data_IF_772871052824
#
_entry.id   IF_772871052824
#
_cell.length_a   1.000
_cell.length_b   1.000
_cell.length_c   1.000
_cell.angle_alpha   90.00
_cell.angle_beta   90.00
_cell.angle_gamma   90.00
#
_symmetry.space_group_name_H-M   'P 1'
#
loop_
_entity.id
_entity.type
_entity.pdbx_description
1 polymer ?
#
# COMPACT_ATOMS: atom_id res chain seq x y z
N UNK A 1 -6.21 13.00 19.46
CA UNK A 1 -6.29 13.11 18.52
C UNK A 1 -5.28 12.07 17.75
N UNK A 2 -5.35 10.67 16.92
CA UNK A 2 -4.59 9.74 16.19
C UNK A 2 -4.78 9.09 15.15
N UNK A 3 -4.25 9.75 13.85
CA UNK A 3 -4.12 8.63 12.85
C UNK A 3 -4.25 7.52 12.76
N UNK A 4 -5.64 6.81 11.81
CA UNK A 4 -5.38 5.24 12.42
C UNK A 4 -4.50 4.32 11.29
N UNK A 5 -3.92 3.29 11.64
CA UNK A 5 -2.99 2.81 10.29
C UNK A 5 -3.68 1.57 9.51
N UNK A 6 -3.71 1.16 8.17
CA UNK A 6 -4.18 0.09 7.79
C UNK A 6 -3.64 -0.43 6.71
N UNK A 7 -3.22 -1.85 5.55
CA UNK A 7 -3.17 -1.75 4.61
C UNK A 7 -4.19 -2.32 3.72
N UNK A 8 -4.25 -1.90 2.84
CA UNK A 8 -5.18 -1.77 1.30
C UNK A 8 -4.66 -2.70 0.56
N UNK A 9 -3.48 -3.19 0.68
CA UNK A 9 -2.91 -4.02 -0.04
C UNK A 9 -1.73 -4.73 0.53
N UNK A 10 -1.50 -6.05 0.05
CA UNK A 10 -0.34 -6.97 0.57
C UNK A 10 -0.15 -7.83 -0.50
N UNK A 11 1.56 -8.08 -0.68
CA UNK A 11 1.84 -8.34 -1.98
C UNK A 11 2.78 -9.49 -1.25
N UNK A 12 2.46 -10.92 -1.67
CA UNK A 12 3.08 -12.41 -0.99
C UNK A 12 3.49 -12.79 -2.62
N UNK A 13 4.86 -13.47 -2.25
CA UNK A 13 5.68 -13.82 -3.73
C UNK A 13 5.44 -15.58 -3.28
N UNK A 14 4.87 -16.62 -3.39
CA UNK A 14 5.71 -18.19 -3.30
C UNK A 14 6.57 -18.66 -3.84
N UNK A 15 7.72 -18.71 -4.08
CA UNK A 15 8.80 -19.31 -4.14
C UNK A 15 8.82 -20.78 -4.93
N UNK A 16 9.13 -20.79 -5.83
CA UNK A 16 9.73 -22.38 -6.88
C UNK A 16 8.19 -23.54 -6.88
N UNK A 17 7.39 -22.61 -6.92
CA UNK A 17 5.92 -23.24 -7.05
C UNK A 17 5.99 -24.01 -8.09
N UNK A 18 6.00 -25.13 -8.83
CA UNK A 18 5.98 -25.35 -10.47
C UNK A 18 4.27 -25.26 -10.77
N UNK A 19 4.12 -25.73 -12.33
CA UNK A 19 3.23 -25.41 -13.02
C UNK A 19 1.94 -26.05 -12.28
N UNK A 20 2.16 -27.57 -11.99
CA UNK A 20 1.51 -28.37 -11.71
C UNK A 20 0.67 -28.35 -10.52
N UNK A 21 1.30 -27.92 -9.59
CA UNK A 21 0.72 -27.41 -8.16
C UNK A 21 0.22 -25.76 -8.65
N UNK A 22 0.39 -24.96 -9.33
CA UNK A 22 -0.24 -23.43 -10.10
C UNK A 22 -1.50 -23.75 -10.11
N UNK A 23 -1.74 -25.13 -11.31
CA UNK A 23 -2.91 -25.68 -11.79
C UNK A 23 -3.73 -26.04 -10.63
N UNK A 24 -3.46 -27.38 -9.53
CA UNK A 24 -4.11 -27.59 -8.43
C UNK A 24 -4.77 -26.98 -7.75
N UNK A 25 -4.00 -25.11 -7.44
CA UNK A 25 -4.12 -24.58 -7.02
C UNK A 25 -5.47 -23.71 -7.71
N UNK A 26 -5.14 -23.27 -8.52
CA UNK A 26 -6.67 -22.81 -9.55
C UNK A 26 -7.55 -23.34 -9.29
N UNK A 27 -7.55 -24.55 -9.76
CA UNK A 27 -9.07 -25.55 -9.97
C UNK A 27 -9.26 -25.40 -8.53
N UNK A 28 -8.54 -25.38 -7.40
CA UNK A 28 -9.13 -25.33 -5.86
C UNK A 28 -9.82 -23.90 -5.79
N UNK A 29 -8.77 -23.01 -5.83
CA UNK A 29 -10.22 -21.68 -6.37
C UNK A 29 -11.29 -21.79 -6.93
N UNK A 30 -11.08 -22.41 -8.27
CA UNK A 30 -12.85 -22.34 -9.52
C UNK A 30 -13.81 -23.00 -8.31
N UNK A 31 -13.52 -23.77 -7.61
CA UNK A 31 -14.43 -24.70 -6.83
C UNK A 31 -15.18 -23.75 -5.88
N UNK A 32 -14.79 -22.92 -5.70
CA UNK A 32 -15.16 -21.81 -4.69
C UNK A 32 -16.18 -21.17 -5.39
N UNK A 33 -16.43 -21.52 -6.53
CA UNK A 33 -17.49 -20.64 -7.51
C UNK A 33 -17.35 -19.04 -7.28
N UNK A 34 -16.01 -18.43 -6.64
CA UNK A 34 -15.85 -16.77 -6.94
C UNK A 34 -16.25 -16.22 -8.87
N UNK A 35 -16.10 -14.83 -9.06
CA UNK A 35 -16.07 -14.28 -10.07
C UNK A 35 -14.80 -14.15 -10.39
N UNK A 36 -13.91 -15.10 -11.83
CA UNK A 36 -12.56 -14.95 -11.92
C UNK A 36 -12.41 -14.22 -13.03
N UNK A 37 -11.86 -13.22 -13.41
CA UNK A 37 -11.37 -12.52 -14.58
C UNK A 37 -9.92 -12.94 -14.73
N UNK A 38 -9.27 -13.92 -16.25
CA UNK A 38 -7.92 -14.07 -16.18
C UNK A 38 -7.72 -13.82 -17.68
N UNK A 39 -6.19 -13.60 -17.58
CA UNK A 39 -5.37 -13.16 -18.86
C UNK A 39 -4.30 -13.84 -19.06
N UNK A 40 -3.85 -14.73 -19.60
CA UNK A 40 -3.12 -15.51 -20.13
C UNK A 40 -1.87 -15.57 -21.21
N UNK A 41 -0.91 -15.04 -20.89
CA UNK A 41 0.00 -14.62 -21.83
C UNK A 41 0.98 -16.38 -22.31
N UNK A 42 0.71 -16.68 -23.43
CA UNK A 42 1.07 -18.09 -23.41
C UNK A 42 2.61 -18.09 -23.95
N UNK A 43 3.07 -17.48 -24.60
CA UNK A 43 4.24 -17.17 -25.06
C UNK A 43 5.25 -16.81 -24.31
N UNK A 44 4.83 -16.41 -23.42
CA UNK A 44 5.46 -15.82 -21.54
C UNK A 44 5.06 -16.56 -20.41
N UNK A 45 4.61 -17.75 -20.88
CA UNK A 45 3.74 -18.62 -19.31
C UNK A 45 3.58 -17.62 -18.38
N UNK A 46 2.91 -16.48 -18.65
CA UNK A 46 2.54 -16.05 -17.44
C UNK A 46 1.19 -15.79 -17.39
N UNK A 47 0.65 -16.09 -16.09
CA UNK A 47 -0.64 -16.07 -16.28
C UNK A 47 -1.63 -15.19 -14.87
N UNK A 48 -2.76 -14.16 -15.15
CA UNK A 48 -3.15 -13.17 -14.52
C UNK A 48 -4.35 -13.51 -14.06
N UNK A 49 -4.85 -13.61 -12.66
CA UNK A 49 -6.57 -14.06 -12.13
C UNK A 49 -6.71 -12.47 -11.55
N UNK A 50 -7.91 -12.06 -11.49
CA UNK A 50 -8.61 -11.04 -10.60
C UNK A 50 -10.06 -12.00 -9.94
N UNK A 51 -9.84 -12.42 -8.74
CA UNK A 51 -10.94 -13.17 -8.21
C UNK A 51 -11.91 -12.59 -7.41
N UNK A 52 -12.70 -12.48 -7.67
CA UNK A 52 -13.76 -11.35 -6.31
C UNK A 52 -14.37 -12.56 -5.67
N UNK A 53 -14.47 -12.68 -4.37
CA UNK A 53 -14.71 -13.37 -3.68
C UNK A 53 -16.18 -12.80 -2.59
N UNK A 54 -16.35 -11.82 -2.82
CA UNK A 54 -17.48 -10.74 -2.05
C UNK A 54 -17.59 -9.61 -2.51
N UNK A 55 -17.83 -8.68 -1.48
CA UNK A 55 -18.64 -7.27 -1.91
C UNK A 55 -16.86 -6.48 -1.39
N UNK A 56 -15.98 -5.93 -1.94
CA UNK A 56 -14.49 -5.52 -1.56
C UNK A 56 -13.94 -6.62 -1.61
N UNK A 57 -14.49 -8.05 -1.53
CA UNK A 57 -13.40 -8.80 -1.18
C UNK A 57 -12.50 -9.49 -2.66
N UNK A 58 -11.13 -9.30 -2.80
CA UNK A 58 -10.73 -9.74 -3.71
C UNK A 58 -9.53 -10.99 -3.78
N UNK A 59 -8.71 -11.35 -5.16
CA UNK A 59 -7.26 -11.53 -5.04
C UNK A 59 -6.89 -11.65 -6.12
N UNK A 60 -5.74 -10.85 -6.61
CA UNK A 60 -4.86 -11.01 -7.63
C UNK A 60 -3.91 -12.05 -7.54
N UNK A 61 -3.83 -13.01 -8.79
CA UNK A 61 -2.89 -13.80 -8.91
C UNK A 61 -1.93 -13.74 -9.98
N UNK A 62 -0.89 -13.60 -9.52
CA UNK A 62 0.21 -13.57 -11.12
C UNK A 62 0.88 -14.37 -10.47
N UNK A 63 1.26 -15.37 -11.63
CA UNK A 63 2.14 -16.60 -11.94
C UNK A 63 3.10 -16.12 -13.04
N UNK A 64 4.46 -16.57 -12.98
CA UNK A 64 5.34 -17.08 -14.10
C UNK A 64 6.44 -17.86 -13.96
N UNK A 65 6.16 -18.38 -15.19
CA UNK A 65 7.38 -19.90 -15.30
C UNK A 65 7.79 -19.92 -16.17
N UNK A 66 9.04 -19.37 -16.26
CA UNK A 66 10.45 -18.64 -17.64
C UNK A 66 9.93 -19.69 -18.44
N UNK A 67 10.97 -21.17 -18.18
CA UNK A 67 11.34 -22.49 -18.26
C UNK A 67 11.38 -23.28 -17.44
N UNK A 68 10.58 -24.48 -17.75
CA UNK A 68 10.07 -25.57 -16.48
C UNK A 68 11.54 -26.50 -16.57
N UNK A 69 12.25 -26.39 -17.48
CA UNK A 69 13.61 -27.49 -17.42
C UNK A 69 14.56 -27.01 -16.82
N UNK A 70 15.39 -25.73 -16.60
CA UNK A 70 15.99 -25.04 -16.14
C UNK A 70 15.97 -23.95 -14.70
N UNK A 71 16.30 -24.29 -13.86
CA UNK A 71 16.28 -23.14 -12.94
C UNK A 71 14.83 -22.81 -11.91
N UNK A 72 14.92 -23.42 -10.46
CA UNK A 72 14.24 -22.59 -9.37
C UNK A 72 13.61 -20.71 -9.76
N UNK A 73 13.28 -20.57 -11.06
CA UNK A 73 12.44 -19.27 -11.15
C UNK A 73 11.37 -19.52 -11.17
N UNK A 74 10.13 -20.27 -10.69
CA UNK A 74 9.14 -19.85 -10.66
C UNK A 74 8.13 -18.57 -9.54
N UNK A 75 7.39 -18.21 -10.14
CA UNK A 75 6.98 -16.85 -8.74
C UNK A 75 5.19 -17.30 -8.67
N UNK A 76 4.75 -17.27 -7.81
CA UNK A 76 3.43 -17.21 -7.75
C UNK A 76 3.52 -16.05 -6.93
N UNK A 77 2.75 -14.79 -7.19
CA UNK A 77 2.40 -13.91 -6.15
C UNK A 77 1.21 -13.60 -6.09
N UNK A 78 0.63 -13.17 -5.04
CA UNK A 78 -1.03 -12.69 -4.41
C UNK A 78 -0.72 -11.72 -3.70
N UNK A 79 -2.17 -11.05 -4.32
CA UNK A 79 -2.02 -9.73 -3.92
C UNK A 79 -3.32 -10.10 -3.44
N UNK A 80 -3.93 -9.18 -1.99
CA UNK A 80 -4.67 -8.79 -1.49
C UNK A 80 -4.60 -7.72 -0.33
N UNK A 81 -5.62 -7.67 0.69
CA UNK A 81 -5.91 -6.99 2.08
C UNK A 81 -6.02 -8.35 3.09
N UNK A 82 -4.64 -7.44 4.17
CA UNK A 82 -4.20 -8.93 5.03
C UNK A 82 -5.92 -9.72 5.39
N UNK A 83 -6.57 -8.51 6.10
CA UNK A 83 -8.05 -9.49 6.60
C UNK A 83 -8.38 -10.36 5.77
N UNK A 84 -8.47 -10.15 4.15
CA UNK A 84 -8.80 -11.31 3.22
C UNK A 84 -7.93 -12.79 3.03
N UNK A 85 -6.62 -12.95 3.63
CA UNK A 85 -6.22 -14.07 3.89
C UNK A 85 -7.02 -15.13 4.89
N UNK A 86 -7.85 -14.74 5.76
CA UNK A 86 -8.33 -15.83 6.08
C UNK A 86 -9.11 -16.67 5.79
N UNK A 87 -9.81 -15.86 4.23
CA UNK A 87 -10.92 -16.55 3.45
C UNK A 87 -10.52 -18.20 2.91
N UNK A 88 -9.11 -18.12 2.69
CA UNK A 88 -8.79 -18.98 2.08
C UNK A 88 -7.29 -19.93 2.95
N UNK A 89 -7.60 -19.39 4.09
CA UNK A 89 -6.47 -20.09 5.14
C UNK A 89 -5.85 -21.68 4.58
N UNK A 90 -6.96 -22.29 4.56
CA UNK A 90 -6.14 -23.82 4.05
C UNK A 90 -5.68 -24.33 3.03
N UNK A 91 -6.15 -23.15 2.05
CA UNK A 91 -5.37 -23.11 0.47
C UNK A 91 -3.81 -22.51 0.73
N UNK A 92 -3.55 -21.57 1.64
CA UNK A 92 -2.85 -20.89 1.86
C UNK A 92 -1.28 -21.87 2.73
N UNK A 93 -1.99 -22.41 3.56
CA UNK A 93 -1.37 -23.20 4.23
C UNK A 93 -0.68 -24.69 3.54
N UNK A 94 -1.73 -25.21 2.18
CA UNK A 94 -1.30 -26.19 1.30
C UNK A 94 -0.44 -25.56 0.73
N UNK A 95 -0.37 -24.36 -0.13
CA UNK A 95 0.17 -24.25 -0.85
C UNK A 95 1.92 -23.78 -0.29
N UNK A 96 1.78 -23.36 0.90
CA UNK A 96 2.75 -22.90 1.53
C UNK A 96 3.89 -24.37 1.96
N UNK A 97 3.05 -25.34 2.05
CA UNK A 97 3.97 -26.74 2.01
C UNK A 97 4.56 -26.95 0.78
N UNK A 98 3.95 -26.39 -0.48
CA UNK A 98 4.54 -26.95 -1.89
C UNK A 98 5.64 -25.76 -2.21
N UNK A 99 5.59 -24.30 -1.73
CA UNK A 99 6.88 -23.79 -1.91
C UNK A 99 8.32 -23.56 -1.62
N UNK A 100 9.19 -23.18 -1.57
CA UNK A 100 10.81 -23.12 -0.93
C UNK A 100 10.38 -22.22 -0.11
N UNK A 101 9.75 -21.23 -0.04
CA UNK A 101 9.67 -20.14 0.88
C UNK A 101 8.45 -19.20 0.40
N UNK A 102 8.20 -18.61 1.46
CA UNK A 102 7.22 -17.26 1.14
C UNK A 102 7.70 -15.85 1.63
N UNK A 103 7.85 -15.15 0.63
CA UNK A 103 8.38 -13.50 0.94
C UNK A 103 7.21 -12.70 0.71
N UNK A 104 7.48 -10.88 1.72
CA UNK A 104 6.90 -10.48 1.52
C UNK A 104 7.77 -9.66 0.52
N UNK A 105 6.41 -9.46 -0.62
CA UNK A 105 6.97 -8.19 -1.47
C UNK A 105 6.91 -6.86 -1.47
N UNK A 106 5.62 -6.17 -1.04
CA UNK A 106 5.35 -5.15 -0.89
C UNK A 106 3.82 -4.93 -0.38
N UNK A 107 3.57 -3.80 0.68
CA UNK A 107 2.21 -3.24 0.26
C UNK A 107 1.57 -1.51 0.21
N UNK A 108 0.95 -1.68 1.05
CA UNK A 108 -0.08 0.05 0.61
C UNK A 108 -0.21 0.27 1.85
N UNK A 109 0.73 0.72 2.66
CA UNK A 109 0.25 1.48 4.19
C UNK A 109 -0.40 2.80 3.93
N UNK A 110 -1.52 2.53 4.35
CA UNK A 110 -2.54 4.22 4.66
C UNK A 110 -2.64 4.17 5.92
N UNK A 111 -2.19 5.61 6.22
CA UNK A 111 -2.52 6.12 7.30
C UNK A 111 -4.02 7.66 7.43
N UNK A 112 -4.92 6.98 8.12
CA UNK A 112 -6.28 7.95 7.69
C UNK A 112 -6.30 9.17 8.88
N UNK A 113 -6.42 10.52 8.39
CA UNK A 113 -5.98 11.41 9.21
C UNK A 113 -7.52 12.26 9.55
N UNK A 114 -8.09 12.32 10.74
CA UNK A 114 -9.47 12.69 10.86
C UNK A 114 -9.35 14.39 10.24
N UNK A 115 -8.68 14.78 9.37
CA UNK A 115 -9.12 16.31 9.16
C UNK A 115 -9.51 16.19 7.35
N UNK A 116 -9.61 17.06 7.23
CA UNK A 116 -10.03 18.26 5.88
C UNK A 116 -8.46 17.56 4.74
N UNK A 117 -8.89 17.38 3.21
CA UNK A 117 -7.57 17.44 2.82
C UNK A 117 -6.68 18.36 2.66
N UNK A 118 -7.66 19.77 3.13
CA UNK A 118 -6.87 21.31 2.60
C UNK A 118 -5.88 20.73 4.17
N UNK A 119 -6.84 20.43 4.88
CA UNK A 119 -5.85 20.72 6.21
C UNK A 119 -4.51 19.67 6.79
N UNK A 120 -4.07 18.97 5.79
CA UNK A 120 -3.24 17.83 5.66
C UNK A 120 -1.84 18.05 4.62
N UNK A 121 -0.97 18.29 4.89
CA UNK A 121 -0.07 18.67 4.36
C UNK A 121 1.33 17.51 4.53
N UNK A 122 1.42 17.05 2.95
CA UNK A 122 2.67 16.41 2.75
C UNK A 122 3.51 16.66 1.54
N UNK A 123 4.69 16.51 2.16
CA UNK A 123 5.86 16.55 1.61
C UNK A 123 6.89 15.22 1.00
N UNK A 124 7.01 15.47 -0.08
CA UNK A 124 8.44 14.48 -0.27
C UNK A 124 9.56 14.95 0.10
N UNK A 125 10.37 13.58 0.62
CA UNK A 125 11.77 14.18 0.76
C UNK A 125 12.99 14.20 -0.43
N UNK A 126 12.29 13.11 -1.41
CA UNK A 126 12.91 13.00 -2.64
C UNK A 126 12.41 13.83 -3.46
N UNK A 127 13.47 14.58 -4.31
CA UNK A 127 12.98 15.70 -5.29
C UNK A 127 12.76 14.75 -7.05
N UNK A 128 13.23 14.33 -7.11
CA UNK A 128 12.60 13.42 -8.10
C UNK A 128 10.88 13.01 -7.37
N UNK A 129 10.45 12.85 -6.70
CA UNK A 129 8.92 12.59 -6.59
C UNK A 129 7.87 13.44 -6.68
N UNK A 130 7.97 13.89 -8.03
CA UNK A 130 7.19 15.44 -8.26
C UNK A 130 5.81 15.40 -8.14
N UNK A 131 4.50 16.01 -7.23
CA UNK A 131 3.42 16.19 -7.51
C UNK A 131 2.68 16.21 -8.67
N UNK A 132 2.13 15.34 -8.54
CA UNK A 132 0.92 15.31 -9.95
C UNK A 132 -0.48 15.34 -9.29
N UNK A 133 -1.55 16.33 -10.03
CA UNK A 133 -3.22 16.41 -8.81
C UNK A 133 -3.63 15.41 -10.37
N UNK A 134 -4.51 14.97 -9.72
CA UNK A 134 -5.84 14.31 -11.03
C UNK A 134 -6.94 13.98 -10.17
N UNK A 135 -7.71 14.93 -10.28
CA UNK A 135 -9.38 15.35 -9.55
C UNK A 135 -8.68 15.83 -8.47
N UNK A 136 -9.17 15.56 -6.92
CA UNK A 136 -9.12 15.27 -5.57
C UNK A 136 -7.54 15.04 -5.33
N UNK A 137 -6.81 14.07 -5.77
CA UNK A 137 -5.92 13.30 -5.75
C UNK A 137 -4.68 13.66 -5.51
N UNK A 138 -3.89 13.86 -4.63
CA UNK A 138 -2.29 14.49 -4.61
C UNK A 138 -1.75 13.46 -5.09
N UNK A 139 -0.67 12.86 -6.10
CA UNK A 139 0.05 11.54 -6.37
C UNK A 139 1.78 12.05 -6.45
N UNK A 140 2.03 11.43 -5.66
CA UNK A 140 3.68 12.18 -5.39
C UNK A 140 4.26 10.96 -6.10
N UNK A 141 5.20 11.06 -7.51
CA UNK A 141 5.76 10.69 -8.48
C UNK A 141 4.70 9.86 -9.68
N UNK A 142 5.07 9.52 -10.83
CA UNK A 142 4.77 9.08 -12.23
C UNK A 142 3.96 7.82 -12.08
N UNK A 143 3.32 7.47 -12.98
CA UNK A 143 2.60 6.26 -12.89
C UNK A 143 3.35 4.89 -12.64
N UNK A 144 4.69 5.13 -13.64
CA UNK A 144 5.50 3.35 -13.80
C UNK A 144 5.81 3.51 -12.46
N UNK A 145 6.19 4.23 -11.02
CA UNK A 145 6.64 4.32 -10.08
C UNK A 145 5.47 3.98 -9.04
N UNK A 146 4.52 3.46 -9.51
CA UNK A 146 3.18 3.21 -8.70
C UNK A 146 3.78 1.42 -8.03
N UNK A 147 4.76 0.91 -8.24
CA UNK A 147 5.00 -0.48 -7.39
C UNK A 147 6.20 -0.16 -6.55
N UNK A 148 6.94 1.17 -6.71
CA UNK A 148 8.45 1.39 -5.92
C UNK A 148 8.11 1.63 -4.67
N UNK A 149 8.93 1.52 -4.02
CA UNK A 149 8.94 1.80 -2.93
C UNK A 149 8.60 3.52 -2.63
N UNK A 150 8.06 3.83 -1.46
CA UNK A 150 7.97 5.37 -1.30
C UNK A 150 6.47 5.83 -2.34
N UNK A 151 6.34 5.31 -3.24
CA UNK A 151 4.88 5.81 -3.98
C UNK A 151 3.57 6.30 -3.10
N UNK A 152 3.17 7.69 -3.52
CA UNK A 152 2.51 8.30 -2.52
C UNK A 152 1.32 9.03 -3.02
N UNK A 153 0.39 8.72 -2.44
CA UNK A 153 -1.08 9.09 -2.93
C UNK A 153 -1.37 9.72 -1.47
N UNK A 154 -2.65 11.49 -1.75
CA UNK A 154 -3.30 11.58 -0.74
C UNK A 154 -4.55 11.97 -1.04
N UNK A 155 -5.60 11.71 -0.53
CA UNK A 155 -6.97 12.36 -1.07
C UNK A 155 -8.04 12.37 0.15
N UNK A 156 -8.91 12.89 -0.15
CA UNK A 156 -10.49 12.93 0.27
C UNK A 156 -10.49 11.16 0.93
N UNK A 157 -10.62 10.36 1.91
CA UNK A 157 -11.21 9.27 1.81
C UNK A 157 -12.91 8.90 2.12
N UNK A 158 -13.29 10.10 2.68
CA UNK A 158 -14.83 10.35 3.38
C UNK A 158 -15.45 10.62 1.44
N UNK A 159 -15.06 11.09 0.82
CA UNK A 159 -15.80 11.36 -1.00
C UNK A 159 -15.12 10.20 -1.23
N UNK A 160 -14.18 9.60 -1.19
CA UNK A 160 -13.99 8.06 -1.83
C UNK A 160 -14.93 6.99 -1.76
N UNK A 161 -15.11 7.15 -0.15
CA UNK A 161 -16.24 5.59 0.52
C UNK A 161 -17.37 6.19 0.10
N UNK A 162 -17.99 7.77 0.19
CA UNK A 162 -18.94 8.27 -0.54
C UNK A 162 -19.44 7.45 -1.85
N UNK A 163 -18.80 7.66 -2.88
CA UNK A 163 -18.50 7.27 -4.27
C UNK A 163 -18.29 6.51 -4.83
N UNK A 164 -17.50 5.62 -3.84
CA UNK A 164 -17.33 4.03 -4.48
C UNK A 164 -18.14 3.14 -3.77
N UNK A 165 -18.61 3.61 -2.49
CA UNK A 165 -19.46 2.56 -1.82
C UNK A 165 -20.62 2.54 -1.20
N UNK A 166 -21.06 3.99 -1.47
CA UNK A 166 -22.02 4.93 -0.76
C UNK A 166 -22.05 4.62 0.88
N UNK A 167 -20.84 4.72 1.75
CA UNK A 167 -20.75 5.00 2.77
C UNK A 167 -20.55 6.54 3.28
N UNK A 168 -21.91 6.46 3.84
CA UNK A 168 -21.64 8.29 4.39
C UNK A 168 -20.80 7.98 5.81
N UNK A 169 -20.30 9.14 5.90
CA UNK A 169 -18.83 9.08 6.96
C UNK A 169 -19.55 10.56 7.77
N UNK A 170 -19.64 11.04 9.92
CA UNK A 170 -19.63 11.61 10.11
C UNK A 170 -18.14 12.25 9.99
N UNK A 171 -17.88 13.73 10.27
CA UNK A 171 -16.84 14.41 10.25
C UNK A 171 -15.46 14.29 9.02
N UNK A 172 -14.36 14.75 9.35
CA UNK A 172 -13.47 14.79 7.59
C UNK A 172 -12.22 13.82 8.29
N UNK A 173 -12.27 13.03 6.95
CA UNK A 173 -11.31 11.78 6.73
C UNK A 173 -9.89 12.23 5.68
N UNK A 174 -9.08 12.51 5.55
CA UNK A 174 -7.67 12.45 4.39
C UNK A 174 -7.12 10.97 4.91
N UNK A 175 -6.76 10.17 3.80
CA UNK A 175 -5.71 9.36 3.36
C UNK A 175 -4.71 9.98 3.10
N UNK A 176 -3.15 9.18 3.59
CA UNK A 176 -2.36 9.09 2.98
C UNK A 176 -1.96 7.67 2.75
N UNK A 177 -1.88 7.31 1.74
CA UNK A 177 -1.24 5.92 1.41
C UNK A 177 0.54 5.91 0.83
N UNK A 178 0.89 5.51 1.24
CA UNK A 178 2.23 4.87 0.82
C UNK A 178 2.96 3.53 0.64
N UNK A 179 3.86 3.35 -0.31
CA UNK A 179 4.08 1.73 -0.88
C UNK A 179 5.07 1.61 0.20
N UNK A 180 5.00 0.49 0.82
CA UNK A 180 6.29 -0.40 1.22
C UNK A 180 6.61 -1.35 0.45
N UNK A 181 8.10 -0.94 0.00
CA UNK A 181 8.78 -2.08 -0.78
C UNK A 181 10.11 -2.19 -0.11
N UNK A 182 10.42 -3.09 0.21
CA UNK A 182 11.93 -3.10 0.51
C UNK A 182 12.74 -3.58 -0.68
N UNK A 183 14.31 -3.48 -0.46
CA UNK A 183 14.94 -3.13 -1.76
C UNK A 183 15.16 -5.09 -2.18
N UNK A 184 15.07 -5.56 -1.21
CA UNK A 184 14.89 -6.89 -1.76
C UNK A 184 13.64 -7.63 -1.19
N UNK A 185 12.91 -8.83 -1.17
CA UNK A 185 12.01 -9.25 -0.88
C UNK A 185 12.33 -9.67 0.65
N UNK A 186 11.59 -9.86 1.86
CA UNK A 186 11.72 -10.54 2.84
C UNK A 186 10.83 -11.42 3.07
N UNK A 187 11.79 -12.52 3.17
CA UNK A 187 11.00 -14.10 4.00
C UNK A 187 9.75 -13.68 5.34
N UNK A 188 8.74 -13.62 4.96
CA UNK A 188 7.56 -13.68 5.57
C UNK A 188 7.67 -14.20 7.44
N UNK A 189 8.69 -14.67 7.97
CA UNK A 189 8.76 -15.21 9.20
C UNK A 189 9.72 -13.97 9.73
N UNK A 190 10.49 -12.87 8.52
CA UNK A 190 11.24 -11.49 9.08
C UNK A 190 10.68 -10.72 9.39
N UNK A 191 9.62 -10.10 8.51
CA UNK A 191 8.99 -9.10 8.47
C UNK A 191 8.10 -8.56 9.29
N UNK A 192 7.63 -9.06 10.55
CA UNK A 192 7.62 -8.47 11.81
C UNK A 192 8.64 -7.63 12.45
N UNK A 193 10.20 -7.72 12.08
CA UNK A 193 11.24 -7.61 12.55
C UNK A 193 11.51 -6.08 11.34
N UNK A 194 10.53 -5.69 10.62
CA UNK A 194 11.00 -4.66 9.24
C UNK A 194 10.00 -4.13 9.18
N UNK A 195 9.65 -3.29 9.93
CA UNK A 195 8.50 -2.21 9.98
C UNK A 195 8.43 -1.08 8.70
N UNK A 196 7.59 -0.45 8.16
CA UNK A 196 7.95 0.64 7.28
C UNK A 196 8.42 1.55 8.10
N UNK A 197 9.96 2.36 7.45
CA UNK A 197 10.53 3.44 7.62
C UNK A 197 9.96 4.55 6.30
N UNK A 198 9.18 5.33 6.71
CA UNK A 198 8.33 6.12 5.88
C UNK A 198 8.77 7.77 6.08
N UNK A 199 8.95 7.89 7.02
CA UNK A 199 9.61 9.54 7.48
C UNK A 199 10.73 10.00 6.61
N UNK A 200 11.32 8.69 6.71
CA UNK A 200 12.56 9.26 5.28
C UNK A 200 12.44 9.32 3.79
N UNK A 201 10.87 9.26 3.64
CA UNK A 201 10.65 9.70 2.50
C UNK A 201 9.67 10.61 2.11
N UNK A 202 8.66 11.10 3.45
CA UNK A 202 7.82 12.13 3.16
C UNK A 202 7.79 12.92 4.42
N UNK A 203 7.48 14.09 4.76
CA UNK A 203 7.10 14.64 5.90
C UNK A 203 5.47 15.35 6.03
N UNK A 204 4.88 15.16 7.15
CA UNK A 204 3.08 15.31 6.96
C UNK A 204 3.07 16.13 8.14
N UNK A 205 2.84 16.97 8.44
CA UNK A 205 1.71 17.62 9.49
C UNK A 205 0.13 17.83 8.68
N UNK A 206 -0.74 18.18 9.82
CA UNK A 206 -1.94 18.94 10.01
C UNK A 206 -2.13 20.52 10.45
N UNK A 207 -2.33 21.07 9.77
CA UNK A 207 -3.09 22.69 10.07
C UNK A 207 -4.36 22.31 11.00
N UNK A 208 -4.34 23.20 12.05
CA UNK A 208 -5.38 23.04 13.13
C UNK A 208 -6.01 24.37 13.00
N UNK A 209 -5.50 26.01 12.36
CA UNK A 209 -5.57 26.79 12.21
C UNK A 209 -4.60 27.65 11.22
N UNK A 210 -5.93 27.64 10.17
CA UNK A 210 -4.85 28.86 8.81
C UNK A 210 -4.51 30.13 9.73
N UNK A 211 -6.06 30.83 10.13
CA UNK A 211 -5.49 32.07 10.56
C UNK A 211 -4.25 32.70 11.28
N UNK A 212 -3.89 31.84 11.88
CA UNK A 212 -2.91 32.17 13.30
C UNK A 212 -1.68 31.78 12.14
N UNK A 213 -1.50 31.48 10.65
CA UNK A 213 -0.79 31.53 10.09
C UNK A 213 0.14 32.80 9.13
N UNK A 214 1.08 33.47 9.48
CA UNK A 214 1.36 34.40 8.19
C UNK A 214 0.80 34.01 6.70
N UNK A 215 0.10 35.08 6.28
CA UNK A 215 -0.11 34.73 4.95
C UNK A 215 0.42 34.65 3.94
N UNK A 216 1.65 34.99 3.94
CA UNK A 216 2.68 34.56 2.87
C UNK A 216 3.28 33.20 3.03
N UNK A 217 3.17 32.81 4.54
CA UNK A 217 3.65 31.13 4.74
C UNK A 217 2.13 30.32 4.45
N UNK A 218 0.72 30.94 4.62
CA UNK A 218 -0.07 29.81 4.01
C UNK A 218 -0.24 29.57 2.89
N UNK A 219 0.19 30.96 1.98
CA UNK A 219 -0.07 30.90 0.53
C UNK A 219 1.55 29.65 -0.35
N UNK A 220 2.43 29.81 1.15
CA UNK A 220 3.53 29.22 0.14
C UNK A 220 3.64 27.42 0.32
N UNK A 221 2.51 26.75 1.38
CA UNK A 221 1.77 25.77 1.70
C UNK A 221 0.89 25.72 1.07
N UNK A 222 -0.23 26.00 0.54
CA UNK A 222 -1.69 26.20 -0.07
C UNK A 222 -0.48 25.89 -1.71
N UNK A 223 0.48 26.49 -2.33
CA UNK A 223 1.15 26.15 -3.18
C UNK A 223 2.39 25.33 -3.32
N UNK A 224 2.51 24.42 -2.51
CA UNK A 224 3.46 23.22 -2.49
C UNK A 224 2.56 21.95 -2.44
N UNK A 225 1.31 22.56 -1.52
CA UNK A 225 -0.03 20.97 -1.87
C UNK A 225 -0.51 21.41 -2.85
N UNK A 226 -0.73 22.16 -3.77
CA UNK A 226 -1.65 22.26 -5.15
C UNK A 226 -0.01 21.97 -6.11
N UNK A 227 0.74 21.96 -6.29
CA UNK A 227 2.32 22.14 -6.82
C UNK A 227 2.34 22.74 -7.64
N UNK A 228 1.74 23.97 -7.81
CA UNK A 228 2.15 25.41 -8.34
C UNK A 228 3.63 25.60 -7.71
N UNK A 229 4.60 26.12 -8.28
CA UNK A 229 6.03 26.52 -8.05
C UNK A 229 6.61 25.32 -7.53
N UNK A 230 7.74 24.96 -8.18
CA UNK A 230 8.88 24.07 -7.61
C UNK A 230 9.97 25.19 -6.63
N UNK A 231 9.35 25.52 -5.66
CA UNK A 231 9.98 25.94 -4.62
C UNK A 231 11.35 25.39 -4.42
N UNK A 232 12.42 26.04 -4.09
CA UNK A 232 13.71 26.25 -3.96
C UNK A 232 13.37 25.11 -2.51
N UNK A 233 14.86 24.65 -2.32
CA UNK A 233 15.44 24.06 -0.91
C UNK A 233 14.99 24.91 0.23
N UNK A 234 15.12 26.15 -0.08
CA UNK A 234 15.12 26.68 1.13
C UNK A 234 13.70 27.11 1.34
N UNK A 235 13.25 27.44 0.90
CA UNK A 235 11.26 27.72 0.58
C UNK A 235 10.75 26.46 1.59
N UNK A 236 10.91 25.10 1.05
CA UNK A 236 10.60 24.32 1.57
C UNK A 236 10.89 23.94 2.97
N UNK A 237 12.87 24.01 3.03
CA UNK A 237 12.97 24.19 5.00
C UNK A 237 12.31 25.47 5.61
N UNK A 238 12.04 26.27 5.28
CA UNK A 238 11.47 27.51 5.69
C UNK A 238 9.62 27.66 5.74
N UNK A 239 8.89 25.87 5.20
CA UNK A 239 7.85 26.01 5.31
C UNK A 239 7.78 24.60 6.37
N UNK A 240 8.75 23.77 6.02
CA UNK A 240 8.89 22.40 7.42
C UNK A 240 9.18 23.36 8.88
N UNK A 241 10.12 24.33 8.79
CA UNK A 241 9.93 24.97 9.98
C UNK A 241 8.63 25.81 10.42
N UNK A 242 8.17 25.91 9.78
CA UNK A 242 6.58 26.34 10.22
C UNK A 242 5.76 25.55 10.65
N UNK A 243 5.63 24.53 9.76
CA UNK A 243 4.81 23.44 10.20
C UNK A 243 5.58 22.41 11.44
N UNK A 244 6.48 22.68 12.15
CA UNK A 244 6.86 21.88 13.43
C UNK A 244 6.58 22.25 14.20
N UNK A 245 5.57 23.73 14.61
CA UNK A 245 4.88 24.00 15.64
C UNK A 245 3.34 23.12 15.54
N UNK A 246 3.19 22.74 14.63
CA UNK A 246 1.29 22.10 14.29
C UNK A 246 1.83 20.81 14.61
N UNK A 247 0.82 19.63 14.32
CA UNK A 247 0.66 18.73 14.39
C UNK A 247 1.68 17.33 13.18
N UNK A 248 3.16 17.18 13.60
CA UNK A 248 3.69 16.58 12.72
C UNK A 248 3.42 15.00 12.40
N UNK A 249 2.91 14.05 12.13
CA UNK A 249 2.72 12.87 11.53
C UNK A 249 3.96 12.33 11.53
N UNK A 250 4.20 11.58 13.03
CA UNK A 250 5.42 10.53 12.82
C UNK A 250 4.75 8.82 11.93
N UNK A 251 5.05 9.25 11.02
CA UNK A 251 4.60 7.99 9.89
C UNK A 251 5.75 6.53 10.53
N UNK A 252 6.79 6.43 11.12
CA UNK A 252 7.14 5.19 11.65
C UNK A 252 6.66 4.96 12.87
N UNK A 253 6.34 5.60 14.05
CA UNK A 253 5.76 5.63 14.87
C UNK A 253 4.44 5.32 14.62
N UNK A 254 4.02 5.62 14.19
CA UNK A 254 2.08 5.06 13.70
C UNK A 254 2.91 3.44 13.35
N UNK A 255 3.15 3.25 12.07
CA UNK A 255 3.25 1.99 11.50
C UNK A 255 4.00 0.98 12.30
N UNK A 256 5.47 1.43 13.24
CA UNK A 256 5.41 0.66 13.81
C UNK A 256 4.71 -0.16 14.90
N UNK A 257 3.70 0.58 15.65
CA UNK A 257 2.75 0.41 16.82
C UNK A 257 1.96 -0.59 16.29
N UNK A 258 1.57 -0.69 14.61
CA UNK A 258 0.22 -1.50 13.93
C UNK A 258 0.58 -2.79 13.61
N UNK A 259 2.18 -2.66 13.23
CA UNK A 259 2.54 -3.38 12.36
C UNK A 259 2.33 -4.84 12.53
N UNK A 260 2.46 -5.31 13.79
CA UNK A 260 1.89 -6.71 14.60
C UNK A 260 0.87 -7.11 14.24
N UNK A 261 -0.36 -6.05 14.50
CA UNK A 261 -1.53 -6.33 14.18
C UNK A 261 -2.15 -6.19 13.09
N UNK A 262 -1.61 -5.50 12.07
CA UNK A 262 -1.74 -5.56 10.45
C UNK A 262 -1.13 -7.08 9.94
N UNK A 263 0.21 -7.69 10.34
CA UNK A 263 0.66 -9.08 10.19
C UNK A 263 -0.13 -9.70 10.74
N UNK A 264 -0.91 -9.95 11.87
CA UNK A 264 -1.71 -11.15 12.38
C UNK A 264 -2.33 -11.96 11.92
N UNK A 265 -3.31 -11.23 10.99
CA UNK A 265 -4.18 -12.23 9.73
C UNK A 265 -3.33 -12.30 8.72
N UNK A 266 -2.32 -12.44 7.90
CA UNK A 266 -1.59 -12.90 7.11
C UNK A 266 -0.66 -13.81 8.05
N UNK A 267 -0.06 -13.84 8.95
CA UNK A 267 1.05 -15.17 9.81
C UNK A 267 -0.36 -16.37 9.85
N UNK A 268 -1.17 -15.32 11.00
CA UNK A 268 -2.55 -17.09 11.22
C UNK A 268 -2.74 -17.72 9.79
N UNK A 269 -3.23 -17.34 9.15
CA UNK A 269 -3.74 -17.72 7.80
C UNK A 269 -2.44 -18.75 6.85
N UNK A 270 -1.28 -18.28 7.03
CA UNK A 270 -0.36 -18.91 6.01
C UNK A 270 0.54 -19.37 7.33
N UNK A 271 1.23 -18.83 7.75
CA UNK A 271 2.49 -19.54 8.84
C UNK A 271 1.39 -20.50 9.82
N UNK A 272 0.39 -20.35 9.98
CA UNK A 272 -0.77 -21.41 10.86
C UNK A 272 0.32 -20.82 12.70
N UNK A 273 0.55 -19.01 12.64
CA UNK A 273 1.19 -18.97 13.90
C UNK A 273 0.05 -17.82 14.50
N UNK A 274 -0.39 -17.83 15.56
CA UNK A 274 -0.97 -17.17 16.48
C UNK A 274 0.09 -16.13 17.59
#
# INVERSE_FOLDING_TARGET
MTPTVSVDKLVLEYKDVPLSVFYRFFMRVLLQKYKVRWRVYRKLYCYQFHIRMGKGEYLHVFYKNFREKEGFLHTLRLETRPEYYERLSEIWEWLRQKASRVEFVSCDIAYDVPFSLENVVVMSRDIRRSLHLYKTTRYFGVPHQRKQNGYCRVYDKKQELWDRHGIQMEGELTRIEIVYKPAENIELTHIRDCPPEQNKQYYAAVITDWAAMKPKKAEQIRNIQNGTNLYTRYIREGVKKELASQYVLDFNGLARKEWERILEPVYTAVLGVA
#
